data_IF_175163020236
#
_entry.id   IF_175163020236
#
_cell.length_a   1.000
_cell.length_b   1.000
_cell.length_c   1.000
_cell.angle_alpha   90.00
_cell.angle_beta   90.00
_cell.angle_gamma   90.00
#
_symmetry.space_group_name_H-M   'P 1'
#
loop_
_entity.id
_entity.type
_entity.pdbx_description
1 polymer ?
#
# COMPACT_ATOMS: atom_id res chain seq x y z
N UNK A 1 3.25 -50.81 17.94
CA UNK A 1 4.67 -49.86 17.14
C UNK A 1 5.86 -50.20 17.88
N UNK A 2 6.62 -50.88 17.24
CA UNK A 2 7.99 -51.55 17.52
C UNK A 2 8.86 -50.24 18.17
N UNK A 3 9.66 -50.52 18.93
CA UNK A 3 10.91 -49.52 19.14
C UNK A 3 12.07 -49.18 18.12
N UNK A 4 12.41 -48.04 17.70
CA UNK A 4 13.48 -47.76 17.09
C UNK A 4 15.03 -47.91 17.65
N UNK A 5 15.73 -48.71 17.00
CA UNK A 5 17.30 -48.72 17.40
C UNK A 5 18.10 -47.48 17.09
N UNK A 6 18.53 -47.31 17.60
CA UNK A 6 19.91 -46.08 17.05
C UNK A 6 20.93 -46.29 16.53
N UNK A 7 21.10 -47.00 15.54
CA UNK A 7 22.23 -47.32 14.82
C UNK A 7 23.40 -46.64 15.18
N UNK A 8 24.67 -46.77 15.92
CA UNK A 8 26.06 -46.26 16.04
C UNK A 8 27.11 -46.57 14.53
N UNK A 9 26.70 -44.49 14.34
CA UNK A 9 27.86 -44.69 13.01
C UNK A 9 29.01 -44.92 13.73
N UNK A 10 30.08 -45.24 12.81
CA UNK A 10 31.62 -45.61 13.49
C UNK A 10 32.38 -44.68 13.35
N UNK A 11 33.89 -44.05 13.59
CA UNK A 11 34.50 -42.78 13.36
C UNK A 11 35.26 -42.53 12.05
N UNK A 12 35.13 -42.08 11.13
CA UNK A 12 35.81 -41.40 9.96
C UNK A 12 37.03 -41.33 9.96
N UNK A 13 38.27 -41.94 9.74
CA UNK A 13 39.53 -41.84 9.74
C UNK A 13 39.79 -40.99 8.87
N UNK A 14 40.53 -40.06 9.57
CA UNK A 14 40.61 -38.71 8.68
C UNK A 14 42.51 -39.50 7.78
N UNK A 15 41.95 -39.05 6.44
CA UNK A 15 43.13 -39.17 5.49
C UNK A 15 44.27 -37.97 5.50
N UNK A 16 45.44 -37.78 6.16
CA UNK A 16 45.81 -36.81 5.98
C UNK A 16 46.86 -37.09 4.63
N UNK A 17 46.21 -36.45 3.95
CA UNK A 17 46.75 -35.85 2.41
C UNK A 17 48.44 -35.03 2.89
N UNK A 18 49.18 -36.14 2.55
CA UNK A 18 50.17 -35.46 2.37
C UNK A 18 50.71 -34.95 1.13
N UNK A 19 50.38 -33.27 1.24
CA UNK A 19 51.24 -32.40 -0.20
C UNK A 19 52.39 -32.69 0.09
N UNK A 20 53.18 -33.48 -1.18
CA UNK A 20 54.52 -33.32 -1.35
C UNK A 20 55.06 -32.16 -1.56
N UNK A 21 55.41 -31.59 -1.11
CA UNK A 21 56.51 -29.73 -1.58
C UNK A 21 57.11 -30.00 -2.52
N UNK A 22 57.03 -30.49 -3.34
CA UNK A 22 57.69 -30.14 -4.78
C UNK A 22 58.16 -28.68 -5.13
N UNK A 23 59.06 -28.22 -5.26
CA UNK A 23 59.77 -26.85 -5.26
C UNK A 23 59.13 -26.31 -7.02
N UNK A 24 59.04 -27.02 -7.43
CA UNK A 24 58.90 -27.10 -9.12
C UNK A 24 57.38 -26.23 -8.92
N UNK A 25 56.53 -26.89 -8.32
CA UNK A 25 55.56 -26.79 -8.01
C UNK A 25 54.98 -25.12 -7.72
N UNK A 26 55.97 -24.88 -6.73
CA UNK A 26 55.73 -23.43 -5.82
C UNK A 26 56.34 -22.71 -7.09
N UNK A 27 57.18 -23.21 -7.51
CA UNK A 27 57.98 -21.98 -9.06
C UNK A 27 56.65 -21.60 -9.75
N UNK A 28 56.14 -22.75 -10.14
CA UNK A 28 54.76 -22.52 -11.14
C UNK A 28 54.12 -21.56 -10.64
N UNK A 29 53.35 -21.91 -9.75
CA UNK A 29 52.66 -20.93 -9.02
C UNK A 29 52.54 -19.08 -8.59
N UNK A 30 54.20 -19.34 -8.38
CA UNK A 30 54.25 -17.94 -8.57
C UNK A 30 54.46 -17.33 -9.73
N UNK A 31 55.16 -18.26 -10.68
CA UNK A 31 55.03 -17.57 -12.73
C UNK A 31 53.76 -17.22 -13.00
N UNK A 32 52.56 -17.87 -12.40
CA UNK A 32 51.33 -18.12 -13.38
C UNK A 32 50.88 -16.85 -11.90
N UNK A 33 51.38 -16.42 -11.09
CA UNK A 33 50.50 -14.99 -10.21
C UNK A 33 51.08 -13.53 -10.91
N UNK A 34 52.70 -14.37 -11.14
CA UNK A 34 53.59 -12.18 -11.71
C UNK A 34 52.86 -12.66 -13.35
N UNK A 35 52.40 -13.63 -13.77
CA UNK A 35 52.41 -13.36 -15.42
C UNK A 35 50.63 -12.84 -14.72
N UNK A 36 49.82 -12.98 -14.24
CA UNK A 36 48.72 -12.86 -14.43
C UNK A 36 48.18 -10.85 -13.87
N UNK A 37 49.17 -10.45 -13.47
CA UNK A 37 49.17 -9.55 -13.06
C UNK A 37 48.96 -7.86 -13.59
N UNK A 38 49.56 -8.37 -14.96
CA UNK A 38 49.41 -7.29 -16.49
C UNK A 38 48.11 -7.71 -16.82
N UNK A 39 47.25 -8.27 -16.98
CA UNK A 39 45.74 -8.23 -17.40
C UNK A 39 44.90 -7.33 -17.07
N UNK A 40 45.21 -6.75 -15.61
CA UNK A 40 44.11 -6.10 -14.89
C UNK A 40 43.71 -4.38 -15.23
N UNK A 41 44.74 -4.15 -16.20
CA UNK A 41 44.98 -2.79 -16.11
C UNK A 41 43.82 -2.32 -17.85
N UNK A 42 43.29 -2.78 -18.22
CA UNK A 42 42.17 -2.88 -19.36
C UNK A 42 40.94 -3.67 -19.48
N UNK A 43 40.71 -4.42 -18.36
CA UNK A 43 39.03 -4.37 -18.27
C UNK A 43 38.43 -3.55 -17.23
N UNK A 44 37.65 -2.57 -17.43
CA UNK A 44 36.99 -1.90 -16.51
C UNK A 44 35.99 -2.80 -15.90
N UNK A 45 36.87 -3.30 -14.98
CA UNK A 45 36.44 -3.13 -13.26
C UNK A 45 35.85 -1.86 -12.70
N UNK A 46 34.75 -1.26 -13.35
CA UNK A 46 34.20 -0.24 -12.37
C UNK A 46 33.69 -0.87 -10.73
N UNK A 47 34.72 -0.30 -9.66
CA UNK A 47 34.16 0.23 -8.44
C UNK A 47 33.11 -1.17 -7.89
N UNK A 48 33.46 -2.33 -7.70
CA UNK A 48 32.93 -3.51 -7.35
C UNK A 48 33.18 -3.44 -5.72
N UNK A 49 32.12 -3.37 -4.98
CA UNK A 49 32.42 -3.22 -3.32
C UNK A 49 31.96 -4.89 -3.40
N UNK A 50 32.49 -5.59 -2.52
CA UNK A 50 32.13 -7.12 -2.10
C UNK A 50 31.21 -7.19 -0.88
N UNK A 51 31.00 -6.02 -0.27
CA UNK A 51 30.21 -5.48 0.63
C UNK A 51 28.94 -5.04 0.96
N UNK A 52 28.36 -4.91 -0.98
CA UNK A 52 27.30 -4.88 -1.03
C UNK A 52 27.15 -5.47 -3.05
N UNK A 53 26.74 -6.10 -2.85
CA UNK A 53 27.45 -7.19 -4.06
C UNK A 53 25.90 -6.76 -5.16
N UNK A 54 24.98 -6.17 -4.64
CA UNK A 54 23.84 -5.54 -5.34
C UNK A 54 23.41 -4.47 -5.56
N UNK A 55 24.29 -3.45 -5.03
CA UNK A 55 24.16 -2.04 -5.21
C UNK A 55 25.00 -1.77 -6.74
N UNK A 56 24.27 -2.31 -7.88
CA UNK A 56 24.17 -1.82 -9.32
C UNK A 56 24.18 -0.49 -8.76
N UNK A 57 24.50 0.57 -9.12
CA UNK A 57 24.79 2.03 -10.13
C UNK A 57 24.52 1.93 -11.65
N UNK A 58 23.04 1.92 -11.38
CA UNK A 58 22.41 1.96 -12.87
C UNK A 58 22.33 3.00 -12.69
N UNK A 59 22.58 3.82 -13.08
CA UNK A 59 21.98 5.80 -13.27
C UNK A 59 21.23 5.57 -13.80
N UNK A 60 20.44 4.84 -14.60
CA UNK A 60 19.04 4.32 -14.76
C UNK A 60 17.85 4.78 -13.74
N UNK A 61 18.50 3.73 -12.89
CA UNK A 61 17.27 3.64 -11.69
C UNK A 61 17.77 4.87 -10.47
N UNK A 62 18.80 5.09 -10.40
CA UNK A 62 19.24 6.26 -9.19
C UNK A 62 18.52 7.50 -10.13
N UNK A 63 18.25 7.22 -11.37
CA UNK A 63 17.56 8.54 -12.00
C UNK A 63 16.07 8.65 -11.54
N UNK A 64 15.71 7.30 -11.84
CA UNK A 64 14.41 6.62 -11.88
C UNK A 64 13.68 7.29 -10.45
N UNK A 65 14.09 7.21 -9.05
CA UNK A 65 14.20 7.41 -8.06
C UNK A 65 14.05 8.52 -7.71
N UNK A 66 15.09 9.38 -8.13
CA UNK A 66 15.39 10.72 -7.94
C UNK A 66 14.13 11.75 -8.71
N UNK A 67 13.52 11.03 -10.03
CA UNK A 67 12.31 11.33 -10.63
C UNK A 67 10.65 11.10 -9.82
N UNK A 68 11.12 9.90 -9.10
CA UNK A 68 10.03 9.35 -8.18
C UNK A 68 9.80 10.13 -6.99
N UNK A 69 10.80 10.71 -6.32
CA UNK A 69 11.13 11.09 -5.01
C UNK A 69 10.60 12.77 -5.45
N UNK A 70 10.77 13.72 -6.77
CA UNK A 70 10.34 14.55 -6.97
C UNK A 70 8.91 14.99 -7.54
N UNK A 71 8.23 13.64 -7.53
CA UNK A 71 6.32 13.22 -7.98
C UNK A 71 6.37 13.28 -9.08
N UNK A 72 7.27 12.80 -10.16
CA UNK A 72 7.43 13.61 -11.32
C UNK A 72 6.97 11.27 -12.34
N UNK A 73 6.36 10.87 -11.87
CA UNK A 73 6.26 9.57 -11.89
C UNK A 73 6.48 9.19 -13.78
N UNK A 74 5.43 9.74 -14.48
CA UNK A 74 5.29 9.72 -15.88
C UNK A 74 6.88 9.00 -16.61
N UNK A 75 7.92 10.44 -16.12
CA UNK A 75 9.27 10.27 -16.03
C UNK A 75 10.17 8.99 -15.61
N UNK A 76 9.64 8.79 -14.40
CA UNK A 76 10.52 7.63 -13.52
C UNK A 76 9.69 6.51 -14.38
N UNK A 77 8.72 6.12 -14.62
CA UNK A 77 8.51 4.86 -15.37
C UNK A 77 8.93 4.76 -16.34
N UNK A 78 9.05 6.08 -17.00
CA UNK A 78 9.56 5.63 -18.61
C UNK A 78 11.06 5.22 -18.47
N UNK A 79 11.84 5.99 -17.26
CA UNK A 79 13.45 5.29 -17.27
C UNK A 79 13.57 4.23 -17.00
N UNK A 80 12.32 3.93 -15.89
CA UNK A 80 12.45 2.09 -15.57
C UNK A 80 12.14 1.10 -17.36
N UNK A 81 11.11 1.54 -17.52
CA UNK A 81 10.51 0.85 -18.75
C UNK A 81 11.69 0.55 -20.09
N UNK A 82 12.46 2.12 -19.75
CA UNK A 82 14.01 1.43 -20.70
C UNK A 82 14.70 0.84 -20.09
N UNK A 83 15.17 0.69 -18.66
CA UNK A 83 16.09 0.40 -18.18
C UNK A 83 15.76 -1.39 -18.32
N UNK A 84 14.48 -2.25 -17.96
CA UNK A 84 13.99 -3.08 -18.21
C UNK A 84 13.57 -3.61 -19.53
N UNK A 85 13.93 -2.80 -20.64
CA UNK A 85 13.40 -3.21 -21.75
C UNK A 85 11.57 -3.38 -21.96
N UNK A 86 10.59 -3.16 -20.96
CA UNK A 86 9.51 -3.43 -20.83
C UNK A 86 8.53 -3.16 -22.07
N UNK A 87 9.12 -1.44 -22.74
CA UNK A 87 8.35 -0.98 -23.67
C UNK A 87 7.27 0.10 -23.04
N UNK A 88 6.50 0.84 -23.07
CA UNK A 88 5.68 1.93 -22.30
C UNK A 88 4.83 0.74 -21.97
N UNK A 89 4.08 1.46 -21.21
CA UNK A 89 2.27 0.63 -21.00
C UNK A 89 1.56 1.13 -21.75
N UNK A 90 0.71 0.02 -22.70
CA UNK A 90 -0.19 0.48 -23.41
C UNK A 90 -1.05 -0.35 -23.36
N UNK A 91 -2.63 0.01 -23.44
CA UNK A 91 -4.26 -0.43 -23.39
C UNK A 91 -3.73 -1.83 -22.27
N UNK A 92 -3.46 -1.48 -21.12
CA UNK A 92 -3.28 -2.41 -19.99
C UNK A 92 -1.84 -3.95 -20.32
N UNK A 93 -1.68 -3.52 -21.24
CA UNK A 93 -0.61 -4.24 -21.46
C UNK A 93 1.25 -3.74 -21.49
N UNK A 94 2.25 -4.43 -20.56
CA UNK A 94 3.47 -4.02 -20.70
C UNK A 94 4.24 -5.22 -20.92
N UNK A 95 5.11 -4.94 -21.50
CA UNK A 95 6.15 -6.21 -22.03
C UNK A 95 6.93 -6.96 -20.68
N UNK A 96 7.25 -8.40 -20.65
CA UNK A 96 7.69 -8.93 -19.78
C UNK A 96 9.14 -9.92 -20.13
N UNK A 97 10.28 -8.89 -20.76
CA UNK A 97 11.39 -9.39 -21.06
C UNK A 97 12.38 -10.05 -20.17
N UNK A 98 12.99 -10.64 -20.18
CA UNK A 98 13.56 -11.44 -19.07
C UNK A 98 14.49 -11.19 -17.99
N UNK A 99 14.99 -9.64 -18.36
CA UNK A 99 15.43 -8.39 -17.78
C UNK A 99 14.59 -8.58 -16.45
N UNK A 100 12.90 -8.23 -16.28
CA UNK A 100 12.40 -8.16 -15.46
C UNK A 100 12.47 -8.65 -13.92
N UNK A 101 13.00 -10.22 -14.81
CA UNK A 101 13.05 -11.25 -13.35
C UNK A 101 14.53 -11.14 -12.86
N UNK A 102 15.33 -10.74 -14.05
CA UNK A 102 16.73 -10.71 -13.46
C UNK A 102 16.57 -9.37 -13.32
N UNK A 103 16.30 -8.87 -12.81
CA UNK A 103 16.23 -7.44 -12.42
C UNK A 103 15.05 -7.05 -11.73
N UNK A 104 14.66 -7.94 -10.56
CA UNK A 104 13.86 -7.84 -9.52
C UNK A 104 13.01 -6.42 -8.57
N UNK A 105 14.55 -6.11 -8.66
CA UNK A 105 14.23 -4.56 -7.84
C UNK A 105 13.99 -3.27 -8.29
N UNK A 106 14.58 -3.06 -9.32
CA UNK A 106 13.93 -2.28 -10.78
C UNK A 106 12.44 -2.44 -10.81
N UNK A 107 12.08 -3.90 -11.57
CA UNK A 107 11.07 -4.18 -11.50
C UNK A 107 9.66 -3.72 -10.86
N UNK A 108 10.40 -4.33 -9.45
CA UNK A 108 9.49 -3.63 -8.56
C UNK A 108 9.00 -2.10 -8.73
N UNK A 109 10.38 -1.73 -8.42
CA UNK A 109 10.12 0.14 -8.56
C UNK A 109 9.07 0.26 -9.62
N UNK A 110 9.16 -0.26 -10.56
CA UNK A 110 8.11 0.17 -11.62
C UNK A 110 7.12 -0.02 -11.34
N UNK A 111 6.74 -1.41 -10.94
CA UNK A 111 5.18 -1.43 -10.07
C UNK A 111 4.81 -0.79 -9.09
N UNK A 112 5.51 0.08 -8.50
CA UNK A 112 5.51 1.03 -7.02
C UNK A 112 5.11 2.23 -8.41
N UNK A 113 5.77 2.87 -9.14
CA UNK A 113 5.48 3.73 -9.76
C UNK A 113 4.37 4.01 -10.76
N UNK A 114 4.22 2.72 -11.36
CA UNK A 114 2.77 2.35 -12.14
C UNK A 114 1.79 2.51 -10.85
N UNK A 115 1.64 2.17 -10.16
CA UNK A 115 0.52 2.10 -8.92
C UNK A 115 0.38 3.59 -8.70
N UNK A 116 1.33 4.47 -8.49
CA UNK A 116 1.25 5.55 -8.12
C UNK A 116 0.58 6.67 -9.33
N UNK A 117 0.93 6.55 -10.89
CA UNK A 117 0.29 7.10 -11.85
C UNK A 117 -1.43 5.91 -11.68
N UNK A 118 -1.55 5.20 -11.28
CA UNK A 118 -2.85 4.28 -11.21
C UNK A 118 -3.68 6.03 -10.07
N UNK A 119 -3.25 5.90 -8.79
CA UNK A 119 -3.87 6.65 -7.57
C UNK A 119 -3.74 8.38 -8.38
N UNK A 120 -3.83 8.47 -9.57
CA UNK A 120 -3.94 9.67 -10.04
C UNK A 120 -5.38 9.97 -10.65
N UNK A 121 -5.98 8.52 -10.85
CA UNK A 121 -7.43 8.33 -11.48
C UNK A 121 -8.12 8.07 -10.39
N UNK A 122 -9.02 9.02 -9.65
CA UNK A 122 -9.84 8.93 -8.48
C UNK A 122 -8.93 9.15 -7.24
N UNK A 123 -10.09 8.89 -5.98
CA UNK A 123 -9.05 8.87 -4.63
C UNK A 123 -7.85 8.01 -4.11
N UNK A 124 -7.07 8.25 -3.62
CA UNK A 124 -5.83 7.54 -2.99
C UNK A 124 -6.35 6.61 -2.44
N UNK A 125 -5.28 5.55 -2.51
CA UNK A 125 -5.02 4.41 -1.24
C UNK A 125 -5.15 4.92 0.16
N UNK A 126 -6.06 4.64 1.10
CA UNK A 126 -6.18 5.21 2.84
C UNK A 126 -6.78 6.33 2.73
N UNK A 127 -7.86 7.19 1.93
CA UNK A 127 -8.45 8.47 1.96
C UNK A 127 -10.15 7.77 2.21
N UNK A 128 -9.86 6.22 1.83
CA UNK A 128 -11.32 5.78 1.82
C UNK A 128 -12.71 5.87 2.87
N UNK A 129 -12.06 6.07 4.05
CA UNK A 129 -13.17 6.68 5.25
C UNK A 129 -13.93 7.91 4.79
N UNK A 130 -13.66 8.70 3.28
CA UNK A 130 -14.60 9.44 3.07
C UNK A 130 -15.22 9.30 1.89
N UNK A 131 -15.20 8.43 1.99
CA UNK A 131 -16.08 7.58 1.16
C UNK A 131 -15.58 6.36 -0.01
N UNK A 132 -16.17 5.51 -1.34
CA UNK A 132 -15.80 4.52 -1.54
C UNK A 132 -14.76 5.02 -2.28
N UNK A 133 -14.20 3.63 -2.44
CA UNK A 133 -12.16 4.13 -3.20
C UNK A 133 -12.25 4.32 -4.50
N UNK A 134 -13.28 4.45 -5.44
CA UNK A 134 -13.20 5.18 -6.33
C UNK A 134 -13.49 6.71 -6.87
N UNK A 135 -13.30 6.87 -8.07
CA UNK A 135 -13.79 8.27 -8.82
C UNK A 135 -15.51 7.80 -9.45
N UNK A 136 -16.58 8.29 -9.36
CA UNK A 136 -18.42 7.71 -9.95
C UNK A 136 -17.25 8.24 -11.38
N UNK A 137 -16.81 8.78 -12.37
CA UNK A 137 -16.37 9.20 -13.58
C UNK A 137 -15.70 7.80 -14.13
N UNK A 138 -16.71 6.96 -15.00
CA UNK A 138 -16.46 5.69 -15.68
C UNK A 138 -15.05 5.63 -16.40
N UNK A 139 -14.65 6.70 -17.45
CA UNK A 139 -13.86 7.31 -17.93
C UNK A 139 -12.31 7.01 -17.06
N UNK A 140 -12.40 7.51 -15.74
CA UNK A 140 -10.97 7.72 -14.89
C UNK A 140 -10.94 6.66 -14.46
N UNK A 141 -12.14 5.66 -14.35
CA UNK A 141 -12.08 4.02 -13.45
C UNK A 141 -11.14 3.34 -14.42
N UNK A 142 -11.66 3.87 -16.13
CA UNK A 142 -10.88 2.79 -16.93
C UNK A 142 -9.42 2.67 -17.12
N UNK A 143 -8.98 4.74 -17.25
CA UNK A 143 -8.13 4.56 -16.95
C UNK A 143 -7.03 4.20 -15.52
N UNK A 144 -7.49 4.00 -14.69
CA UNK A 144 -6.98 3.73 -13.29
C UNK A 144 -6.49 2.25 -13.73
N UNK A 145 -7.60 1.53 -14.25
CA UNK A 145 -7.45 0.66 -14.40
C UNK A 145 -6.83 -0.44 -15.27
N UNK A 146 -6.76 0.21 -16.76
CA UNK A 146 -4.98 0.05 -17.71
C UNK A 146 -3.75 0.39 -16.43
N UNK A 147 -3.39 1.72 -16.00
CA UNK A 147 -2.14 1.55 -15.23
C UNK A 147 -1.93 0.39 -14.07
N UNK A 148 -3.26 0.08 -13.41
CA UNK A 148 -3.49 -1.31 -12.52
C UNK A 148 -3.27 -2.46 -13.54
N UNK A 149 -3.13 -2.74 -14.52
CA UNK A 149 -3.33 -3.96 -14.81
C UNK A 149 -2.03 -4.22 -15.80
N UNK A 150 -1.42 -2.87 -16.09
CA UNK A 150 0.28 -2.91 -16.62
C UNK A 150 1.29 -3.59 -15.11
N UNK A 151 0.76 -2.74 -13.99
CA UNK A 151 1.78 -3.03 -12.70
C UNK A 151 1.35 -4.18 -11.90
N UNK A 152 0.18 -4.84 -12.17
CA UNK A 152 -0.26 -6.45 -12.02
C UNK A 152 0.64 -7.12 -13.19
N UNK A 153 0.76 -7.34 -13.87
CA UNK A 153 1.74 -7.82 -15.37
C UNK A 153 3.15 -7.83 -14.36
N UNK A 154 3.57 -6.96 -14.05
CA UNK A 154 5.40 -6.48 -13.44
C UNK A 154 5.15 -7.50 -12.05
N UNK A 155 4.32 -7.09 -11.27
CA UNK A 155 4.59 -7.03 -9.63
C UNK A 155 4.14 -8.91 -9.51
N UNK A 156 3.32 -9.72 -10.19
CA UNK A 156 3.01 -10.92 -10.42
C UNK A 156 4.06 -11.79 -11.10
N UNK A 157 4.54 -11.17 -11.94
CA UNK A 157 6.27 -11.73 -12.49
C UNK A 157 6.97 -11.77 -11.35
N UNK A 158 7.00 -10.73 -10.49
CA UNK A 158 8.32 -10.90 -9.50
C UNK A 158 7.48 -11.47 -8.10
N UNK A 159 6.30 -11.85 -7.46
CA UNK A 159 5.81 -12.46 -6.62
C UNK A 159 5.62 -14.48 -6.92
N UNK A 160 5.65 -14.45 -8.44
CA UNK A 160 5.81 -15.80 -8.45
C UNK A 160 7.16 -16.38 -8.41
N UNK A 161 7.80 -15.65 -8.65
CA UNK A 161 9.23 -16.07 -9.02
C UNK A 161 10.26 -16.88 -8.18
N UNK A 162 10.61 -18.28 -7.87
CA UNK A 162 11.00 -18.71 -6.70
C UNK A 162 12.84 -18.12 -6.37
N UNK A 163 13.18 -17.88 -7.57
CA UNK A 163 14.71 -17.04 -7.91
C UNK A 163 14.77 -15.64 -6.73
N UNK A 164 13.45 -15.04 -6.58
CA UNK A 164 13.69 -13.75 -6.39
C UNK A 164 13.72 -14.11 -4.38
N UNK A 165 14.41 -12.98 -3.66
CA UNK A 165 14.04 -13.24 -2.37
C UNK A 165 12.86 -12.99 -2.25
N UNK A 166 12.32 -13.99 -0.79
CA UNK A 166 11.35 -13.98 -0.15
C UNK A 166 10.64 -12.77 0.45
N UNK A 167 11.54 -11.65 1.18
CA UNK A 167 11.22 -10.42 1.47
C UNK A 167 10.49 -9.59 0.27
N UNK A 168 10.94 -9.78 -0.59
CA UNK A 168 10.35 -8.82 -2.44
C UNK A 168 9.15 -9.68 -2.83
N UNK A 169 9.72 -10.55 -2.99
CA UNK A 169 8.19 -11.25 -3.28
C UNK A 169 6.91 -11.21 -2.15
N UNK A 170 7.22 -11.41 -1.17
CA UNK A 170 5.87 -10.87 -0.15
C UNK A 170 5.62 -9.92 -0.51
N UNK A 171 6.40 -8.40 -0.58
CA UNK A 171 6.11 -6.88 -0.71
C UNK A 171 5.63 -7.05 -2.10
N UNK A 172 5.73 -7.62 -3.40
CA UNK A 172 5.54 -7.49 -4.93
C UNK A 172 3.56 -8.44 -4.57
N UNK A 173 3.67 -9.05 -3.94
CA UNK A 173 2.15 -9.68 -3.46
C UNK A 173 1.45 -8.69 -2.76
N UNK A 174 2.26 -8.07 -1.37
CA UNK A 174 0.99 -6.50 -0.52
C UNK A 174 1.13 -5.98 -2.03
N UNK A 175 2.10 -5.26 -2.97
CA UNK A 175 1.64 -4.45 -3.62
C UNK A 175 0.71 -4.77 -5.04
N UNK A 176 0.57 -5.86 -5.17
CA UNK A 176 -0.74 -6.48 -6.28
C UNK A 176 -1.74 -6.39 -4.83
N UNK A 177 -1.63 -6.39 -4.06
CA UNK A 177 -3.59 -6.54 -3.27
C UNK A 177 -3.85 -5.11 -3.20
N UNK A 178 -2.92 -4.33 -2.79
CA UNK A 178 -3.25 -2.42 -2.66
C UNK A 178 -3.54 -2.25 -4.49
N UNK A 179 -3.28 -3.04 -5.53
CA UNK A 179 -3.63 -2.75 -7.02
C UNK A 179 -5.38 -3.46 -6.91
N UNK A 180 -5.39 -4.53 -6.65
CA UNK A 180 -6.62 -5.28 -6.89
C UNK A 180 -7.58 -4.16 -5.75
N UNK A 181 -7.64 -3.70 -4.54
CA UNK A 181 -8.05 -2.85 -3.86
C UNK A 181 -8.39 -1.39 -4.59
N UNK A 182 -7.88 -0.85 -4.88
CA UNK A 182 -7.59 0.28 -5.99
C UNK A 182 -8.58 0.46 -6.99
N UNK A 183 -8.80 -0.80 -7.71
CA UNK A 183 -10.61 -1.23 -8.64
C UNK A 183 -11.33 -1.81 -7.88
N UNK A 184 -11.59 -2.07 -6.54
CA UNK A 184 -12.47 -2.69 -6.11
C UNK A 184 -12.72 -3.79 -6.32
N UNK A 185 -11.38 -4.76 -6.50
CA UNK A 185 -11.44 -6.27 -6.77
C UNK A 185 -11.10 -6.85 -5.25
N UNK A 186 -11.79 -6.09 -4.52
CA UNK A 186 -11.51 -7.00 -3.04
C UNK A 186 -11.26 -8.31 -3.04
N UNK A 187 -12.31 -9.33 -3.85
CA UNK A 187 -11.75 -10.83 -3.57
C UNK A 187 -10.34 -11.12 -4.14
N UNK A 188 -9.80 -10.29 -5.09
CA UNK A 188 -8.46 -10.74 -5.71
C UNK A 188 -7.59 -9.77 -4.76
N UNK A 189 -8.17 -8.87 -4.39
CA UNK A 189 -6.95 -8.06 -3.19
C UNK A 189 -6.71 -9.29 -1.85
N UNK A 190 -7.69 -9.81 -1.38
CA UNK A 190 -7.38 -10.58 -0.16
C UNK A 190 -6.79 -11.75 -0.59
N UNK A 191 -6.80 -12.07 -1.77
CA UNK A 191 -5.94 -13.24 -2.26
C UNK A 191 -4.67 -13.18 -2.84
N UNK A 192 -4.46 -12.17 -3.08
CA UNK A 192 -2.64 -11.67 -2.98
C UNK A 192 -2.12 -11.03 -1.50
N UNK A 193 -3.06 -10.64 -0.61
CA UNK A 193 -2.40 -10.05 0.75
C UNK A 193 -2.28 -11.54 1.57
N UNK A 194 -3.12 -12.54 1.00
CA UNK A 194 -3.06 -13.99 1.57
C UNK A 194 -1.76 -14.77 1.13
N UNK A 195 -1.17 -14.21 0.10
CA UNK A 195 -0.13 -14.30 -0.70
C UNK A 195 1.18 -13.98 0.17
N UNK A 196 1.16 -12.77 0.31
CA UNK A 196 1.92 -11.94 1.03
C UNK A 196 2.36 -12.74 2.75
N UNK A 197 0.85 -12.99 2.78
CA UNK A 197 1.18 -13.39 4.41
C UNK A 197 1.30 -14.68 4.43
N UNK A 198 1.26 -15.31 3.71
CA UNK A 198 1.83 -16.90 3.36
C UNK A 198 3.58 -16.49 3.65
N UNK A 199 4.19 -15.79 2.66
CA UNK A 199 5.71 -15.71 2.63
C UNK A 199 6.18 -14.61 3.92
N UNK A 200 5.41 -13.67 4.08
CA UNK A 200 6.16 -13.31 5.59
C UNK A 200 4.91 -12.95 6.39
N UNK A 201 4.65 -13.26 7.37
CA UNK A 201 3.88 -13.55 8.65
C UNK A 201 3.26 -11.95 9.23
N UNK A 202 2.35 -11.41 9.43
CA UNK A 202 2.52 -11.07 10.21
C UNK A 202 2.57 -10.32 11.65
N UNK A 203 3.81 -9.81 12.06
CA UNK A 203 4.41 -9.74 13.19
C UNK A 203 4.30 -8.85 14.08
N UNK A 204 4.13 -8.99 15.65
CA UNK A 204 3.85 -7.58 16.19
C UNK A 204 5.18 -6.19 16.70
N UNK A 205 4.71 -5.37 16.28
CA UNK A 205 5.82 -4.46 16.14
C UNK A 205 6.73 -4.42 16.97
N UNK A 206 6.87 -5.10 18.40
CA UNK A 206 8.13 -5.22 19.12
C UNK A 206 8.86 -6.36 18.65
N UNK A 207 8.45 -7.42 17.60
CA UNK A 207 9.21 -8.69 17.51
C UNK A 207 10.67 -8.50 16.09
N UNK A 208 11.09 -7.01 15.78
CA UNK A 208 12.07 -6.60 15.28
C UNK A 208 12.31 -7.30 14.01
N UNK A 209 10.96 -6.93 13.45
CA UNK A 209 11.33 -7.54 11.77
C UNK A 209 10.22 -6.51 10.46
N UNK A 210 10.15 -6.94 9.44
CA UNK A 210 9.16 -6.38 8.91
C UNK A 210 7.85 -6.06 8.63
N UNK A 211 7.48 -4.63 7.95
CA UNK A 211 6.14 -4.26 8.82
C UNK A 211 4.95 -5.28 8.22
N UNK A 212 5.99 -5.12 6.80
CA UNK A 212 5.08 -5.76 4.96
C UNK A 212 4.02 -7.00 5.76
N UNK A 213 4.15 -8.01 6.58
CA UNK A 213 2.94 -8.98 6.84
C UNK A 213 2.03 -8.28 7.89
N UNK A 214 2.59 -7.02 8.91
CA UNK A 214 1.71 -6.39 9.70
C UNK A 214 0.18 -5.86 8.34
N UNK A 215 1.11 -5.14 7.28
CA UNK A 215 0.37 -4.48 6.64
C UNK A 215 -0.34 -4.77 5.84
N UNK A 216 0.10 -6.19 4.86
CA UNK A 216 -0.87 -7.08 4.49
C UNK A 216 -2.27 -7.52 5.69
N UNK A 217 -1.91 -7.82 6.33
CA UNK A 217 -2.68 -8.32 7.85
C UNK A 217 -3.70 -7.37 7.95
N UNK A 218 -3.67 -5.71 8.05
CA UNK A 218 -4.56 -4.82 8.05
C UNK A 218 -4.94 -4.67 6.90
N UNK A 219 -4.50 -4.50 5.62
CA UNK A 219 -5.07 -4.24 4.50
C UNK A 219 -6.34 -5.31 4.09
N UNK A 220 -6.02 -6.64 4.16
CA UNK A 220 -6.60 -7.85 4.56
C UNK A 220 -7.94 -7.69 4.64
N UNK A 221 -7.90 -7.23 6.13
CA UNK A 221 -8.80 -7.16 7.18
C UNK A 221 -10.35 -6.17 6.77
N UNK A 222 -9.40 -4.76 5.89
CA UNK A 222 -10.69 -3.66 5.39
C UNK A 222 -11.07 -4.44 4.42
N UNK A 223 -10.13 -5.04 3.54
CA UNK A 223 -10.45 -5.38 2.05
C UNK A 223 -11.66 -6.66 2.36
N UNK A 224 -11.69 -7.33 3.39
CA UNK A 224 -12.74 -7.95 4.15
C UNK A 224 -14.40 -7.50 4.19
N UNK A 225 -14.09 -6.61 5.08
CA UNK A 225 -15.13 -5.63 5.53
C UNK A 225 -15.66 -5.08 4.13
N UNK A 226 -14.97 -4.56 3.37
CA UNK A 226 -15.27 -4.17 2.15
C UNK A 226 -16.63 -4.96 1.28
N UNK A 227 -15.99 -6.11 1.32
CA UNK A 227 -16.85 -7.31 0.31
C UNK A 227 -18.39 -7.82 1.21
N UNK A 228 -18.00 -7.57 2.72
CA UNK A 228 -19.26 -8.02 3.78
C UNK A 228 -20.27 -6.40 3.24
N UNK A 229 -19.63 -5.27 3.38
CA UNK A 229 -20.81 -4.39 2.90
C UNK A 229 -21.27 -4.22 1.80
N UNK A 230 -20.39 -4.74 0.98
CA UNK A 230 -21.25 -5.10 -0.75
C UNK A 230 -22.33 -5.85 -0.39
N UNK A 231 -22.03 -6.90 0.16
CA UNK A 231 -22.98 -8.33 0.38
C UNK A 231 -24.34 -8.25 0.67
N UNK A 232 -24.21 -7.07 1.95
CA UNK A 232 -25.12 -6.05 2.30
C UNK A 232 -26.12 -5.21 1.70
N UNK A 233 -25.42 -4.65 1.30
CA UNK A 233 -26.29 -3.45 -0.08
C UNK A 233 -26.66 -3.86 -0.79
N UNK A 234 -26.39 -5.39 -1.72
CA UNK A 234 -26.52 -6.48 -2.51
C UNK A 234 -28.13 -7.26 -2.00
N UNK A 235 -28.09 -7.36 -0.66
CA UNK A 235 -29.36 -8.17 0.18
C UNK A 235 -30.70 -7.18 0.37
N UNK A 236 -30.04 -6.14 0.49
CA UNK A 236 -31.14 -4.91 0.11
C UNK A 236 -32.00 -4.21 -0.59
N UNK A 237 -31.05 -4.48 -1.53
CA UNK A 237 -31.57 -3.91 -3.18
C UNK A 237 -32.34 -4.86 -3.48
N UNK A 238 -32.39 -6.59 -3.06
CA UNK A 238 -33.17 -7.47 -3.62
C UNK A 238 -34.42 -7.42 -2.89
N UNK A 239 -34.53 -6.79 -1.46
CA UNK A 239 -35.82 -6.60 -0.54
C UNK A 239 -36.93 -5.63 -1.35
N UNK A 240 -35.88 -4.74 -1.75
CA UNK A 240 -36.88 -3.37 -2.34
C UNK A 240 -36.84 -3.85 -3.31
N UNK A 241 -37.07 -4.58 -4.08
CA UNK A 241 -38.06 -5.51 -5.52
C UNK A 241 -38.86 -6.28 -5.47
N UNK A 242 -39.38 -6.59 -4.17
CA UNK A 242 -40.48 -7.77 -4.39
C UNK A 242 -42.22 -6.56 -4.62
N UNK A 243 -42.48 -6.65 -5.84
CA UNK A 243 -43.61 -6.14 -6.66
C UNK A 243 -44.61 -6.40 -5.35
N UNK A 244 -45.27 -5.02 -4.64
CA UNK A 244 -46.50 -5.30 -3.86
C UNK A 244 -47.46 -5.84 -5.09
N UNK A 245 -47.45 -7.01 -4.64
CA UNK A 245 -48.70 -7.82 -4.88
C UNK A 245 -49.81 -7.67 -4.64
N UNK A 246 -50.78 -6.40 -4.77
CA UNK A 246 -51.78 -5.90 -4.52
C UNK A 246 -52.47 -7.06 -4.33
N UNK A 247 -53.17 -6.95 -3.30
CA UNK A 247 -54.68 -7.59 -2.93
C UNK A 247 -55.65 -6.88 -3.62
N UNK A 248 -55.80 -7.13 -4.94
CA UNK A 248 -56.78 -6.90 -5.75
C UNK A 248 -57.75 -7.50 -4.49
N UNK A 249 -58.59 -5.91 -3.80
CA UNK A 249 -60.17 -6.50 -3.17
C UNK A 249 -61.00 -6.58 -4.57
N UNK A 250 -61.30 -7.94 -4.81
CA UNK A 250 -62.37 -8.15 -5.81
C UNK A 250 -63.53 -8.06 -4.96
N UNK A 251 -64.10 -6.70 -4.85
CA UNK A 251 -65.47 -6.84 -3.68
C UNK A 251 -66.36 -6.74 -5.46
N UNK A 252 -66.89 -8.04 -5.48
CA UNK A 252 -67.44 -8.19 -6.44
C UNK A 252 -69.13 -7.52 -6.26
N UNK A 253 -69.67 -6.35 -6.53
CA UNK A 253 -70.85 -6.09 -6.88
C UNK A 253 -71.49 -4.31 -6.45
N UNK A 254 -71.56 -3.47 -7.07
CA UNK A 254 -72.78 -2.22 -6.75
C UNK A 254 -72.75 -1.61 -8.25
N UNK A 255 -73.98 -1.83 -8.72
CA UNK A 255 -74.74 -1.30 -9.73
C UNK A 255 -74.10 -0.37 -10.90
N UNK A 256 -74.06 -1.43 -12.02
CA UNK A 256 -74.14 -0.10 -13.49
C UNK A 256 -75.72 0.10 -14.02
N UNK A 257 -76.21 0.92 -13.76
CA UNK A 257 -77.45 1.46 -14.25
C UNK A 257 -77.07 2.45 -15.70
N UNK A 258 -77.79 2.78 -15.98
CA UNK A 258 -77.82 3.63 -17.48
C UNK A 258 -77.12 4.81 -18.04
N UNK A 259 -76.47 4.86 -18.69
CA UNK A 259 -76.73 6.30 -19.08
C UNK A 259 -76.31 6.22 -20.58
N UNK A 260 -76.94 6.76 -22.02
CA UNK A 260 -76.35 6.91 -23.28
C UNK A 260 -75.81 8.29 -23.26
N UNK A 261 -74.54 8.84 -24.39
CA UNK A 261 -73.86 9.86 -24.73
C UNK A 261 -73.26 9.62 -26.02
N UNK A 262 -74.25 9.68 -26.91
CA UNK A 262 -74.08 9.88 -28.48
C UNK A 262 -73.38 11.15 -28.74
N UNK A 263 -72.71 11.26 -29.65
CA UNK A 263 -72.01 12.39 -29.99
C UNK A 263 -70.62 12.73 -30.33
N UNK A 264 -70.81 12.33 -31.89
CA UNK A 264 -69.76 12.87 -32.73
C UNK A 264 -69.49 14.29 -33.17
N UNK A 265 -68.63 14.62 -33.68
CA UNK A 265 -68.72 16.34 -34.29
C UNK A 265 -67.15 17.06 -33.87
N UNK A 266 -66.04 16.97 -34.58
CA UNK A 266 -65.44 18.05 -35.16
C UNK A 266 -64.64 19.16 -34.55
N UNK A 267 -63.41 19.38 -35.67
CA UNK A 267 -63.08 20.19 -36.27
C UNK A 267 -61.13 21.29 -35.16
N UNK A 268 -60.68 21.08 -35.55
CA UNK A 268 -59.97 22.27 -36.23
C UNK A 268 -59.21 23.28 -35.30
N UNK A 269 -57.92 23.39 -35.06
CA UNK A 269 -57.39 24.94 -34.53
C UNK A 269 -56.75 25.10 -33.46
N UNK A 270 -55.58 25.67 -33.37
CA UNK A 270 -55.01 26.01 -32.29
C UNK A 270 -53.28 26.34 -32.58
N UNK A 271 -53.23 27.16 -33.57
CA UNK A 271 -51.79 27.91 -33.16
C UNK A 271 -51.59 29.15 -32.15
N UNK A 272 -50.64 29.12 -31.79
CA UNK A 272 -50.06 30.36 -30.84
C UNK A 272 -49.10 30.10 -30.16
N UNK A 273 -48.12 30.45 -30.67
CA UNK A 273 -47.41 31.87 -30.61
C UNK A 273 -47.00 32.55 -28.84
N UNK A 274 -46.20 32.91 -28.33
CA UNK A 274 -44.83 33.09 -29.13
C UNK A 274 -44.06 33.82 -27.57
N UNK A 275 -43.29 33.92 -27.12
CA UNK A 275 -42.33 34.22 -26.38
C UNK A 275 -40.64 34.49 -26.46
N UNK A 276 -40.31 35.57 -27.34
CA UNK A 276 -39.19 36.40 -27.96
C UNK A 276 -39.31 37.30 -26.32
N UNK A 277 -37.89 36.94 -25.57
CA UNK A 277 -37.75 38.35 -24.83
C UNK A 277 -36.28 38.53 -25.24
N UNK A 278 -35.88 39.36 -26.05
CA UNK A 278 -34.34 40.09 -26.80
C UNK A 278 -34.06 41.17 -25.79
N UNK A 279 -32.75 41.68 -25.21
CA UNK A 279 -32.26 42.63 -25.45
C UNK A 279 -31.64 43.34 -24.26
N UNK A 280 -30.47 43.79 -24.59
CA UNK A 280 -29.69 44.66 -23.30
C UNK A 280 -27.83 44.37 -23.14
N UNK A 281 -28.35 44.99 -24.67
CA UNK A 281 -26.49 45.25 -25.19
C UNK A 281 -26.20 46.80 -24.20
N UNK A 282 -24.71 46.71 -23.60
CA UNK A 282 -23.80 47.98 -23.46
C UNK A 282 -22.35 47.75 -23.92
N UNK A 283 -22.28 48.69 -24.99
CA UNK A 283 -20.77 48.90 -25.31
C UNK A 283 -20.38 50.10 -24.94
N UNK A 284 -18.74 50.10 -24.71
CA UNK A 284 -18.20 50.81 -24.89
C UNK A 284 -17.78 51.75 -23.34
N UNK A 285 -16.48 51.71 -23.20
CA UNK A 285 -15.58 52.51 -23.40
C UNK A 285 -14.00 52.01 -23.56
N UNK A 286 -13.22 52.19 -24.06
CA UNK A 286 -11.23 51.82 -24.03
C UNK A 286 -10.58 53.45 -23.63
N UNK A 287 -9.56 52.73 -22.72
CA UNK A 287 -8.67 53.85 -22.76
C UNK A 287 -7.35 53.00 -21.23
N UNK A 288 -6.55 52.81 -21.78
CA UNK A 288 -5.51 53.13 -22.20
C UNK A 288 -4.40 53.55 -20.97
N UNK A 289 -3.31 52.84 -21.37
CA UNK A 289 -2.13 53.40 -19.99
C UNK A 289 -1.29 52.06 -20.31
N UNK A 290 -0.16 51.99 -21.55
CA UNK A 290 1.14 51.18 -21.55
C UNK A 290 2.27 51.62 -20.56
N UNK A 291 3.44 50.70 -20.63
CA UNK A 291 3.74 50.04 -19.49
C UNK A 291 5.31 50.93 -19.16
N UNK A 292 6.16 50.87 -18.49
CA UNK A 292 7.37 50.75 -18.61
C UNK A 292 7.50 50.99 -16.31
N UNK A 293 9.14 51.32 -16.83
CA UNK A 293 10.25 50.91 -15.34
C UNK A 293 9.89 49.43 -14.41
N UNK A 294 10.82 48.34 -14.33
CA UNK A 294 12.26 48.76 -13.57
C UNK A 294 13.02 48.33 -12.21
N UNK A 295 13.48 47.86 -11.73
CA UNK A 295 14.32 47.81 -10.26
C UNK A 295 14.02 46.16 -10.04
N UNK A 296 14.81 45.64 -10.20
CA UNK A 296 15.96 45.13 -9.56
C UNK A 296 16.06 45.20 -8.18
N UNK A 297 16.73 44.13 -7.54
CA UNK A 297 17.16 43.64 -5.77
C UNK A 297 16.72 42.76 -5.12
N UNK A 298 16.64 41.73 -4.82
CA UNK A 298 18.17 41.31 -4.74
C UNK A 298 18.25 40.25 -4.00
N UNK A 299 19.00 38.85 -4.12
CA UNK A 299 19.18 37.33 -3.84
C UNK A 299 19.99 38.04 -2.09
N UNK A 300 19.46 37.88 -0.88
CA UNK A 300 20.36 37.21 -0.29
C UNK A 300 20.26 35.80 0.38
N UNK A 301 21.42 35.79 0.94
CA UNK A 301 22.26 34.57 0.90
C UNK A 301 21.92 34.18 2.60
N UNK A 302 21.10 33.51 2.93
CA UNK A 302 21.19 32.83 5.09
C UNK A 302 22.13 32.55 5.02
N UNK A 303 23.68 32.89 5.25
CA UNK A 303 24.56 32.11 5.82
C UNK A 303 24.21 32.26 7.56
N UNK A 304 24.93 30.70 7.51
CA UNK A 304 25.13 30.41 9.33
C UNK A 304 24.77 31.44 10.36
N UNK A 305 24.03 31.00 11.26
CA UNK A 305 24.28 31.39 12.98
C UNK A 305 24.41 29.75 13.56
N UNK A 306 25.40 29.57 13.90
CA UNK A 306 26.53 28.55 14.84
C UNK A 306 25.79 29.38 16.40
N UNK A 307 25.27 28.95 16.78
CA UNK A 307 25.09 29.13 18.18
C UNK A 307 25.48 27.52 19.10
N UNK A 308 26.97 28.11 19.44
CA UNK A 308 27.39 27.04 20.33
C UNK A 308 26.85 27.02 21.82
N UNK A 309 26.36 26.20 22.36
CA UNK A 309 26.02 26.17 23.81
C UNK A 309 27.03 25.46 24.61
N UNK A 310 28.19 25.79 25.31
CA UNK A 310 28.65 24.62 26.00
C UNK A 310 28.14 24.46 27.50
N UNK A 311 28.21 23.60 27.33
CA UNK A 311 27.91 23.66 29.03
C UNK A 311 28.41 22.38 29.63
N UNK A 312 29.30 22.07 30.32
CA UNK A 312 30.39 21.42 30.85
C UNK A 312 29.68 20.93 32.15
N UNK A 313 29.32 19.48 32.56
CA UNK A 313 29.30 19.26 33.93
C UNK A 313 29.72 17.77 34.18
N UNK A 314 31.35 17.85 35.02
CA UNK A 314 32.24 16.82 35.48
C UNK A 314 31.43 15.78 36.49
N UNK A 315 31.29 15.14 36.66
CA UNK A 315 31.20 14.09 37.73
C UNK A 315 30.79 13.24 37.79
N UNK A 316 31.08 12.26 38.34
CA UNK A 316 32.55 11.41 39.36
C UNK A 316 32.34 9.69 38.57
N UNK A 317 33.30 9.31 38.99
CA UNK A 317 33.35 7.68 38.49
C UNK A 317 33.03 7.09 39.07
N UNK A 318 32.55 5.35 38.67
CA UNK A 318 32.12 4.86 39.41
C UNK A 318 32.08 3.73 38.59
N UNK A 319 33.61 2.76 39.18
CA UNK A 319 34.54 1.37 39.01
C UNK A 319 33.04 0.76 39.47
N UNK A 320 32.75 -0.69 39.13
CA UNK A 320 31.86 -1.67 39.68
C UNK A 320 31.96 -2.29 38.98
N UNK A 321 32.86 -3.34 39.21
CA UNK A 321 32.64 -4.90 38.38
C UNK A 321 31.33 -6.07 39.10
N UNK A 322 31.04 -6.54 38.55
CA UNK A 322 29.74 -6.80 38.77
C UNK A 322 29.81 -8.45 38.00
N UNK A 323 30.27 -9.40 38.23
CA UNK A 323 30.66 -10.95 38.93
C UNK A 323 29.30 -11.40 37.57
N UNK A 324 29.58 -12.29 36.82
CA UNK A 324 29.00 -13.22 36.74
C UNK A 324 27.79 -13.87 37.91
N UNK A 325 26.56 -13.54 37.89
CA UNK A 325 25.76 -14.76 38.44
C UNK A 325 24.85 -15.15 37.74
N UNK A 326 25.15 -16.54 36.77
CA UNK A 326 24.29 -17.23 36.24
C UNK A 326 22.61 -17.81 37.65
N UNK A 327 21.79 -17.21 37.19
CA UNK A 327 20.62 -18.05 38.19
C UNK A 327 20.29 -19.07 38.20
N UNK A 328 20.40 -20.64 38.91
CA UNK A 328 20.14 -22.10 38.79
C UNK A 328 18.48 -21.98 38.57
N UNK A 329 18.02 -22.20 37.59
CA UNK A 329 16.67 -22.51 37.55
C UNK A 329 16.62 -23.62 37.98
N UNK A 330 15.67 -23.79 39.13
CA UNK A 330 15.18 -24.91 39.76
C UNK A 330 14.12 -24.91 39.03
N UNK A 331 13.51 -26.23 39.74
CA UNK A 331 12.33 -27.11 39.00
C UNK A 331 10.80 -25.89 39.47
N UNK A 332 10.45 -25.61 38.16
CA UNK A 332 9.12 -24.99 38.04
C UNK A 332 8.09 -25.75 39.11
N UNK A 333 7.25 -25.11 40.23
CA UNK A 333 6.81 -25.97 40.72
C UNK A 333 4.75 -25.89 40.02
N UNK A 334 4.70 -26.73 39.65
CA UNK A 334 2.89 -26.40 38.98
C UNK A 334 2.14 -25.57 39.37
N UNK A 335 1.38 -24.65 38.65
CA UNK A 335 0.69 -24.13 39.10
C UNK A 335 -0.53 -24.42 39.78
N UNK A 336 -0.80 -23.68 40.89
CA UNK A 336 -2.54 -24.07 41.67
C UNK A 336 -3.54 -24.28 40.92
N UNK A 337 -4.30 -25.37 40.62
CA UNK A 337 -5.29 -25.68 40.06
C UNK A 337 -6.15 -24.80 40.93
N UNK A 338 -7.14 -23.14 40.35
CA UNK A 338 -7.74 -22.63 40.13
C UNK A 338 -8.79 -23.16 40.30
N UNK A 339 -10.10 -23.40 41.36
CA UNK A 339 -11.12 -23.05 41.96
C UNK A 339 -11.91 -22.50 40.59
N UNK A 340 -12.94 -23.18 39.81
CA UNK A 340 -13.55 -22.69 38.71
C UNK A 340 -15.19 -21.94 38.82
N UNK A 341 -14.90 -21.51 40.42
CA UNK A 341 -15.94 -20.84 40.86
C UNK A 341 -15.23 -19.35 40.82
N UNK A 342 -14.30 -19.12 40.33
CA UNK A 342 -13.44 -17.63 41.08
C UNK A 342 -13.09 -17.13 39.04
N UNK A 343 -13.14 -17.71 38.16
CA UNK A 343 -12.99 -17.06 36.88
C UNK A 343 -14.35 -16.99 36.56
N UNK A 344 -15.25 -18.18 36.51
CA UNK A 344 -16.85 -17.03 36.31
C UNK A 344 -17.17 -15.59 37.01
N UNK A 345 -17.05 -15.86 38.26
CA UNK A 345 -17.24 -14.30 38.73
C UNK A 345 -16.32 -13.16 38.57
N UNK A 346 -15.44 -13.65 37.97
CA UNK A 346 -14.35 -12.49 36.79
C UNK A 346 -14.67 -12.30 35.78
N UNK A 347 -15.31 -13.14 34.76
CA UNK A 347 -15.58 -12.85 33.82
C UNK A 347 -17.29 -12.34 34.01
N UNK A 348 -18.15 -12.51 34.46
CA UNK A 348 -19.13 -11.96 35.21
C UNK A 348 -18.94 -10.27 35.25
N UNK A 349 -17.94 -10.29 35.80
CA UNK A 349 -17.92 -9.05 36.20
C UNK A 349 -16.57 -7.84 35.54
N UNK A 350 -16.44 -8.73 34.50
CA UNK A 350 -16.01 -8.41 32.74
C UNK A 350 -17.33 -7.89 31.81
N UNK A 351 -17.78 -8.55 32.28
CA UNK A 351 -19.27 -8.27 30.90
C UNK A 351 -20.30 -7.18 31.28
N UNK A 352 -20.15 -7.22 33.30
CA UNK A 352 -21.01 -5.90 33.63
C UNK A 352 -20.24 -4.74 33.04
N UNK A 353 -18.69 -4.97 32.92
CA UNK A 353 -18.21 -3.48 32.69
C UNK A 353 -17.78 -3.47 30.93
N UNK A 354 -18.10 -4.30 30.06
CA UNK A 354 -18.60 -3.99 28.67
C UNK A 354 -19.89 -3.79 28.88
N UNK A 355 -20.73 -4.10 29.30
CA UNK A 355 -22.27 -3.74 29.38
C UNK A 355 -22.60 -1.84 29.90
N UNK A 356 -21.55 -1.48 30.61
CA UNK A 356 -21.45 -0.04 31.04
C UNK A 356 -20.53 0.55 30.90
N UNK A 357 -19.47 0.26 29.08
CA UNK A 357 -18.69 0.85 28.57
C UNK A 357 -19.53 2.11 27.80
N UNK A 358 -19.70 3.33 27.38
CA UNK A 358 -20.29 4.16 26.42
C UNK A 358 -20.17 3.67 24.89
N UNK A 359 -20.82 3.67 24.26
CA UNK A 359 -21.02 3.87 22.90
C UNK A 359 -20.26 4.59 22.35
N UNK A 360 -19.87 3.76 21.16
CA UNK A 360 -19.02 4.66 20.89
C UNK A 360 -19.83 6.71 20.32
N UNK A 361 -21.12 6.09 19.47
CA UNK A 361 -21.71 7.77 19.30
C UNK A 361 -21.92 8.78 20.51
N UNK A 362 -21.97 8.12 21.82
CA UNK A 362 -21.77 8.91 23.11
C UNK A 362 -20.63 9.50 23.05
N UNK A 363 -19.60 8.81 23.15
CA UNK A 363 -17.70 9.53 23.28
C UNK A 363 -17.83 10.29 22.14
N UNK A 364 -18.10 10.28 21.23
CA UNK A 364 -17.80 10.97 19.94
C UNK A 364 -18.85 12.70 20.15
N UNK A 365 -19.92 12.46 20.55
CA UNK A 365 -20.64 13.46 20.60
C UNK A 365 -20.26 14.35 22.12
N UNK A 366 -20.26 13.69 23.39
CA UNK A 366 -18.75 14.18 23.84
C UNK A 366 -17.90 15.06 23.27
N UNK A 367 -16.89 14.50 22.55
CA UNK A 367 -15.66 15.20 22.26
C UNK A 367 -16.18 16.42 21.21
N UNK A 368 -17.40 15.94 20.26
CA UNK A 368 -17.91 17.37 19.51
C UNK A 368 -18.02 18.45 20.68
N UNK A 369 -18.78 17.99 21.33
CA UNK A 369 -19.69 18.87 22.38
C UNK A 369 -18.47 19.64 23.02
N UNK A 370 -17.01 18.99 23.50
CA UNK A 370 -15.88 19.66 24.06
C UNK A 370 -14.97 20.74 23.01
N UNK A 371 -15.09 20.40 21.65
CA UNK A 371 -14.23 21.31 20.62
C UNK A 371 -15.11 22.09 20.54
N UNK A 372 -16.59 22.22 20.32
CA UNK A 372 -17.11 23.34 20.19
C UNK A 372 -17.08 24.71 20.92
N UNK A 373 -17.00 24.40 22.16
CA UNK A 373 -17.07 25.09 23.60
C UNK A 373 -15.63 25.83 23.52
N UNK A 374 -14.40 25.66 22.59
CA UNK A 374 -13.44 26.36 23.12
C UNK A 374 -13.32 27.67 21.93
N UNK A 375 -13.96 27.56 20.97
CA UNK A 375 -14.17 28.46 19.48
C UNK A 375 -14.59 29.73 19.91
N UNK A 376 -16.07 29.83 21.20
CA UNK A 376 -16.55 31.51 21.03
C UNK A 376 -15.62 31.83 22.12
N UNK A 377 -14.77 32.15 22.97
CA UNK A 377 -14.02 32.73 23.90
C UNK A 377 -12.58 33.30 23.13
N UNK A 378 -12.55 34.54 22.46
CA UNK A 378 -11.41 34.89 22.02
C UNK A 378 -11.67 35.74 21.02
N UNK A 379 -12.69 36.42 21.22
CA UNK A 379 -12.76 38.36 19.87
C UNK A 379 -13.48 38.80 20.78
N UNK A 380 -12.52 40.33 21.93
CA UNK A 380 -13.20 41.18 21.93
C UNK A 380 -12.03 42.01 22.48
N UNK A 381 -11.01 42.51 21.75
CA UNK A 381 -10.12 43.62 22.91
C UNK A 381 -9.46 44.52 21.96
#
# INVERSE_FOLDING_TARGET
MPPHDPKKTPPQKGALIRFATHPAVWLMLIVTCLLGGLGYLVVGCGEWDPRRPFERNAPDVDRAIDLYDAGQFESAAEALETYLNTGPCSDGSIGLPPQVRQKHNGSFDLGLTLFHLAEKYGRRFGEEEAGDAGTDDPEETEKRSLEIDCAQIIVKAIASDPEVPVELRARAAYLSGNLEFLRKAYEDAVDAYDQALGLVPGIDEDADGDAIGRDAAWNRAIALRRLQEEEEQDADQEQEQEPDAGDEDADAGDDGDDDAGDGEDGSDGGDGQDDADAGGDDAGDPDGGDPDDAGDDGGDQGEGDQDGGQDAGEDDGGQGDQDDQNPDMGPMNEPPEGDPKSERAQMERLLDELEEAPTYQEEESKRRAAQGKQRRVMEDK
#
